data_IF_635923259290
#
_entry.id   IF_635923259290
#
_cell.length_a   1.000
_cell.length_b   1.000
_cell.length_c   1.000
_cell.angle_alpha   90.00
_cell.angle_beta   90.00
_cell.angle_gamma   90.00
#
_symmetry.space_group_name_H-M   'P 1'
#
loop_
_entity.id
_entity.type
_entity.pdbx_description
1 polymer ?
#
# COMPACT_ATOMS: atom_id res chain seq x y z
N UNK A 1 143.31 -47.46 22.11
CA UNK A 1 141.96 -47.86 22.23
C UNK A 1 140.92 -47.17 23.38
N UNK A 2 141.05 -47.09 24.72
CA UNK A 2 140.65 -45.67 25.44
C UNK A 2 140.42 -44.33 25.08
N UNK A 3 140.81 -43.75 23.98
CA UNK A 3 140.93 -42.40 23.88
C UNK A 3 139.71 -42.31 22.39
N UNK A 4 139.04 -43.49 21.93
CA UNK A 4 138.19 -44.06 20.81
C UNK A 4 136.98 -44.15 21.73
N UNK A 5 137.53 -44.91 22.39
CA UNK A 5 135.97 -45.66 23.06
C UNK A 5 135.05 -44.33 23.60
N UNK A 6 135.77 -43.54 24.22
CA UNK A 6 135.29 -42.28 25.46
C UNK A 6 134.70 -41.43 24.50
N UNK A 7 135.19 -41.40 23.19
CA UNK A 7 134.35 -40.23 22.03
C UNK A 7 133.20 -40.74 21.59
N UNK A 8 133.10 -41.94 21.27
CA UNK A 8 132.21 -42.97 20.30
C UNK A 8 130.66 -42.91 21.68
N UNK A 9 130.94 -42.44 23.00
CA UNK A 9 130.32 -43.06 24.09
C UNK A 9 129.94 -41.54 24.29
N UNK A 10 130.21 -40.63 24.37
CA UNK A 10 130.07 -39.04 24.03
C UNK A 10 129.41 -38.60 23.04
N UNK A 11 130.01 -39.29 21.77
CA UNK A 11 128.55 -39.01 20.33
C UNK A 11 127.37 -40.01 20.49
N UNK A 12 127.82 -41.02 20.76
CA UNK A 12 125.70 -41.83 21.71
C UNK A 12 125.33 -40.85 22.44
N UNK A 13 126.28 -40.71 24.07
CA UNK A 13 125.22 -39.51 24.56
C UNK A 13 124.64 -38.76 24.21
N UNK A 14 125.08 -37.56 23.70
CA UNK A 14 124.80 -36.83 22.41
C UNK A 14 123.60 -36.73 21.54
N UNK A 15 123.78 -37.82 21.25
CA UNK A 15 122.68 -38.47 20.04
C UNK A 15 121.36 -38.69 20.74
N UNK A 16 121.64 -39.59 21.90
CA UNK A 16 120.48 -40.38 22.53
C UNK A 16 119.70 -39.17 23.59
N UNK A 17 120.45 -37.91 23.88
CA UNK A 17 120.27 -36.68 24.24
C UNK A 17 119.21 -36.01 23.23
N UNK A 18 119.82 -35.70 22.20
CA UNK A 18 119.00 -35.27 21.31
C UNK A 18 117.60 -35.52 20.25
N UNK A 19 117.70 -37.04 20.45
CA UNK A 19 116.55 -37.57 20.13
C UNK A 19 116.18 -37.52 21.35
N UNK A 20 115.91 -38.08 22.92
CA UNK A 20 115.29 -37.27 24.00
C UNK A 20 114.87 -36.05 23.79
N UNK A 21 115.27 -35.14 22.96
CA UNK A 21 114.80 -33.55 23.57
C UNK A 21 114.01 -34.03 22.01
N UNK A 22 113.93 -34.51 20.98
CA UNK A 22 113.02 -34.54 19.82
C UNK A 22 111.90 -34.94 20.43
N UNK A 23 112.05 -36.18 20.56
CA UNK A 23 110.88 -37.25 21.48
C UNK A 23 110.33 -36.20 22.39
N UNK A 24 110.04 -35.35 23.38
CA UNK A 24 109.72 -34.45 24.22
C UNK A 24 109.22 -33.69 23.82
N UNK A 25 109.77 -32.43 21.92
CA UNK A 25 109.31 -31.77 21.81
C UNK A 25 107.81 -32.34 20.52
N UNK A 26 107.86 -33.72 19.89
CA UNK A 26 106.78 -33.87 19.21
C UNK A 26 106.18 -34.72 20.45
N UNK A 27 105.59 -35.23 21.43
CA UNK A 27 104.97 -35.50 22.45
C UNK A 27 104.45 -34.32 22.88
N UNK A 28 105.08 -32.46 23.26
CA UNK A 28 104.39 -31.86 23.37
C UNK A 28 103.50 -31.38 22.29
N UNK A 29 103.78 -30.79 21.07
CA UNK A 29 103.46 -30.58 19.90
C UNK A 29 102.29 -31.49 19.77
N UNK A 30 102.28 -33.43 19.74
CA UNK A 30 100.99 -33.59 19.87
C UNK A 30 99.72 -33.44 21.24
N UNK A 31 100.53 -33.01 22.06
CA UNK A 31 99.75 -33.04 23.62
C UNK A 31 98.69 -31.95 23.35
N UNK A 32 99.53 -30.88 22.73
CA UNK A 32 99.03 -29.13 22.56
C UNK A 32 97.81 -29.62 21.51
N UNK A 33 98.11 -30.06 20.37
CA UNK A 33 96.96 -30.20 19.48
C UNK A 33 96.13 -31.08 19.86
N UNK A 34 96.23 -31.88 20.55
CA UNK A 34 95.29 -33.20 21.58
C UNK A 34 93.90 -31.46 21.76
N UNK A 35 95.07 -31.29 22.78
CA UNK A 35 94.23 -30.29 23.89
C UNK A 35 93.40 -28.85 22.58
N UNK A 36 93.68 -28.42 21.97
CA UNK A 36 93.33 -27.55 20.86
C UNK A 36 91.97 -28.23 20.48
N UNK A 37 92.39 -29.24 19.75
CA UNK A 37 91.42 -30.11 18.84
C UNK A 37 90.11 -30.67 20.20
N UNK A 38 90.20 -31.04 21.64
CA UNK A 38 89.03 -30.98 22.68
C UNK A 38 88.69 -29.68 22.92
N UNK A 39 89.39 -28.95 23.08
CA UNK A 39 88.97 -27.47 23.22
C UNK A 39 87.88 -26.96 22.08
N UNK A 40 88.45 -26.65 20.93
CA UNK A 40 87.68 -26.85 19.44
C UNK A 40 86.29 -27.51 19.45
N UNK A 41 86.29 -28.74 19.50
CA UNK A 41 85.18 -29.88 19.26
C UNK A 41 84.16 -29.46 21.02
N UNK A 42 84.56 -28.83 22.26
CA UNK A 42 83.92 -28.57 23.45
C UNK A 42 83.10 -27.16 22.92
N UNK A 43 84.01 -26.27 22.09
CA UNK A 43 83.36 -25.14 21.83
C UNK A 43 82.35 -25.33 20.66
N UNK A 44 82.31 -25.55 19.53
CA UNK A 44 81.74 -26.14 18.37
C UNK A 44 80.29 -27.03 18.69
N UNK A 45 80.39 -27.54 20.32
CA UNK A 45 79.48 -28.10 20.69
C UNK A 45 78.43 -27.56 21.47
N UNK A 46 79.19 -26.45 21.92
CA UNK A 46 78.47 -25.44 23.34
C UNK A 46 77.68 -24.48 21.95
N UNK A 47 78.37 -24.21 21.11
CA UNK A 47 77.47 -23.61 19.89
C UNK A 47 76.73 -24.00 19.28
N UNK A 48 76.58 -25.31 18.73
CA UNK A 48 75.52 -25.97 18.31
C UNK A 48 74.16 -26.23 19.30
N UNK A 49 74.62 -26.48 20.49
CA UNK A 49 73.74 -26.18 21.70
C UNK A 49 73.16 -24.80 21.97
N UNK A 50 73.61 -24.17 21.84
CA UNK A 50 73.53 -22.47 21.69
C UNK A 50 72.28 -21.91 20.76
N UNK A 51 72.63 -22.69 19.60
CA UNK A 51 72.22 -22.62 17.87
C UNK A 51 70.52 -23.22 18.16
N UNK A 52 70.79 -24.13 18.52
CA UNK A 52 69.52 -24.74 18.97
C UNK A 52 68.81 -24.74 20.21
N UNK A 53 68.83 -23.97 21.04
CA UNK A 53 68.43 -23.20 22.20
C UNK A 53 67.90 -22.03 21.71
N UNK A 54 68.17 -21.46 20.67
CA UNK A 54 67.87 -19.86 19.88
C UNK A 54 66.75 -20.45 18.94
N UNK A 55 66.74 -21.51 18.32
CA UNK A 55 65.80 -22.16 17.35
C UNK A 55 64.38 -22.59 17.71
N UNK A 56 64.63 -23.09 18.90
CA UNK A 56 63.30 -23.55 19.84
C UNK A 56 62.78 -22.80 20.07
N UNK A 57 62.97 -20.90 21.19
CA UNK A 57 63.16 -20.12 21.24
C UNK A 57 62.29 -19.03 20.57
N UNK A 58 62.70 -19.36 19.26
CA UNK A 58 62.60 -18.57 17.92
C UNK A 58 61.03 -19.04 17.63
N UNK A 59 60.81 -20.56 17.67
CA UNK A 59 59.87 -21.27 17.03
C UNK A 59 58.93 -20.82 17.89
N UNK A 60 59.18 -21.06 19.06
CA UNK A 60 58.12 -21.01 20.34
C UNK A 60 57.43 -19.52 20.23
N UNK A 61 58.46 -18.63 19.61
CA UNK A 61 58.05 -16.89 19.86
C UNK A 61 57.15 -16.81 18.81
N UNK A 62 57.28 -17.63 17.21
CA UNK A 62 56.59 -17.25 16.27
C UNK A 62 55.54 -18.32 16.41
N UNK A 63 55.09 -19.38 16.85
CA UNK A 63 53.56 -20.51 17.36
C UNK A 63 52.94 -19.37 18.36
N UNK A 64 53.69 -18.53 19.23
CA UNK A 64 53.20 -17.71 20.34
C UNK A 64 52.52 -16.34 19.38
N UNK A 65 52.98 -15.86 18.43
CA UNK A 65 52.23 -14.72 17.11
C UNK A 65 51.55 -14.87 16.73
N UNK A 66 51.42 -16.52 16.04
CA UNK A 66 50.27 -17.00 15.56
C UNK A 66 48.97 -17.28 15.87
N UNK A 67 49.39 -18.05 17.13
CA UNK A 67 48.50 -17.72 17.94
C UNK A 67 47.34 -16.77 18.41
N UNK A 68 48.01 -15.80 18.80
CA UNK A 68 47.96 -14.43 19.08
C UNK A 68 46.83 -13.42 17.82
N UNK A 69 47.75 -13.77 16.57
CA UNK A 69 47.13 -13.28 15.42
C UNK A 69 46.01 -13.92 15.18
N UNK A 70 45.77 -15.31 15.27
CA UNK A 70 44.32 -16.23 15.12
C UNK A 70 43.41 -15.67 16.21
N UNK A 71 43.70 -15.35 17.46
CA UNK A 71 42.80 -15.26 18.74
C UNK A 71 42.11 -13.92 18.03
N UNK A 72 43.21 -12.88 17.37
CA UNK A 72 42.94 -11.40 17.33
C UNK A 72 41.85 -11.55 15.71
N UNK A 73 42.17 -11.99 14.73
CA UNK A 73 41.34 -12.63 13.71
C UNK A 73 39.60 -13.46 13.53
N UNK A 74 40.06 -14.16 14.58
CA UNK A 74 38.57 -15.15 15.12
C UNK A 74 37.96 -14.10 16.42
N UNK A 75 38.21 -12.94 17.28
CA UNK A 75 37.59 -12.09 17.30
C UNK A 75 37.13 -10.89 16.67
N UNK A 76 37.46 -10.55 15.73
CA UNK A 76 37.27 -9.91 14.68
C UNK A 76 36.05 -10.42 13.61
N UNK A 77 35.99 -11.53 13.86
CA UNK A 77 35.25 -12.09 12.50
C UNK A 77 33.89 -12.52 13.60
N UNK A 78 33.96 -13.23 14.60
CA UNK A 78 32.99 -12.84 15.36
C UNK A 78 32.44 -12.20 15.32
N UNK A 79 32.90 -10.71 15.81
CA UNK A 79 32.40 -9.01 15.52
C UNK A 79 31.44 -8.89 14.56
N UNK A 80 32.31 -9.25 13.69
CA UNK A 80 32.02 -8.99 12.13
C UNK A 80 30.78 -9.86 11.72
N UNK A 81 30.43 -11.21 11.66
CA UNK A 81 29.57 -11.63 11.59
C UNK A 81 28.55 -11.67 12.54
N UNK A 82 28.38 -11.26 13.59
CA UNK A 82 26.98 -10.56 14.69
C UNK A 82 26.63 -9.25 14.29
N UNK A 83 27.36 -8.01 13.61
CA UNK A 83 27.49 -7.31 12.90
C UNK A 83 26.51 -7.13 11.59
N UNK A 84 26.54 -8.46 10.76
CA UNK A 84 25.99 -8.80 9.65
C UNK A 84 24.70 -9.51 10.03
N UNK A 85 24.52 -10.43 10.98
CA UNK A 85 23.38 -10.61 11.54
C UNK A 85 22.54 -9.61 11.93
N UNK A 86 22.83 -8.75 12.42
CA UNK A 86 22.22 -7.71 13.39
C UNK A 86 21.62 -6.86 12.12
N UNK A 87 22.56 -6.35 11.00
CA UNK A 87 21.90 -5.79 9.99
C UNK A 87 21.25 -6.29 9.14
N UNK A 88 21.53 -7.51 9.23
CA UNK A 88 20.17 -8.36 8.24
C UNK A 88 18.77 -8.67 9.25
N UNK A 89 18.68 -8.88 10.34
CA UNK A 89 17.41 -8.05 11.40
C UNK A 89 17.07 -6.88 11.11
N UNK A 90 18.16 -5.99 10.96
CA UNK A 90 17.42 -4.92 10.92
C UNK A 90 16.79 -4.78 9.65
N UNK A 91 17.45 -4.87 8.33
CA UNK A 91 16.77 -4.91 7.17
C UNK A 91 15.38 -5.21 7.44
N UNK A 92 15.32 -6.68 7.47
CA UNK A 92 14.17 -7.34 7.56
C UNK A 92 13.32 -7.04 8.57
N UNK A 93 12.73 -6.02 9.79
CA UNK A 93 12.30 -5.25 10.86
C UNK A 93 12.14 -4.18 9.30
N UNK A 94 12.87 -3.87 8.91
CA UNK A 94 12.74 -2.44 8.42
C UNK A 94 11.91 -2.62 7.16
N UNK A 95 11.65 -3.91 6.10
CA UNK A 95 10.49 -4.41 5.07
C UNK A 95 9.46 -5.09 5.68
N UNK A 96 9.16 -5.66 7.21
CA UNK A 96 8.33 -5.65 7.81
C UNK A 96 7.38 -4.26 8.10
N UNK A 97 8.38 -3.27 9.04
CA UNK A 97 7.72 -2.09 9.05
C UNK A 97 7.30 -1.10 7.34
N UNK A 98 8.06 -1.54 6.60
CA UNK A 98 7.38 -0.31 5.24
C UNK A 98 5.86 -1.45 4.77
N UNK A 99 5.94 -2.82 4.95
CA UNK A 99 4.98 -3.78 4.75
C UNK A 99 3.42 -3.33 5.17
N UNK A 100 3.55 -3.05 6.48
CA UNK A 100 2.78 -2.79 7.43
C UNK A 100 2.41 -1.04 7.06
N UNK A 101 3.47 -0.77 6.88
CA UNK A 101 2.72 1.12 6.54
C UNK A 101 2.01 1.37 5.12
N UNK A 102 2.43 0.13 4.23
CA UNK A 102 1.77 0.22 2.55
C UNK A 102 0.26 -0.27 3.40
N UNK A 103 -0.01 -1.39 3.79
CA UNK A 103 -0.97 -2.15 4.37
C UNK A 103 -1.65 -0.61 5.33
N UNK A 104 -1.40 -0.21 6.18
CA UNK A 104 -2.64 1.05 6.53
C UNK A 104 -2.90 1.78 5.64
N UNK A 105 -1.69 2.60 4.44
CA UNK A 105 -2.04 3.42 3.70
C UNK A 105 -3.38 2.77 2.45
N UNK A 106 -3.45 2.00 2.43
CA UNK A 106 -4.16 0.80 1.58
C UNK A 106 -5.34 0.92 2.17
N UNK A 107 -5.22 0.61 3.28
CA UNK A 107 -6.60 0.28 3.92
C UNK A 107 -7.45 1.65 4.48
N UNK A 108 -6.75 2.79 4.31
CA UNK A 108 -6.94 4.16 4.88
C UNK A 108 -7.62 4.50 3.20
N UNK A 109 -6.82 4.29 2.27
CA UNK A 109 -7.26 4.56 0.97
C UNK A 109 -8.92 3.99 0.54
N UNK A 110 -8.79 3.04 0.83
CA UNK A 110 -9.85 1.69 0.65
C UNK A 110 -11.48 2.10 1.47
N UNK A 111 -10.73 2.26 2.50
CA UNK A 111 -12.20 3.23 3.64
C UNK A 111 -12.52 5.21 3.25
N UNK A 112 -11.55 5.21 2.81
CA UNK A 112 -12.24 7.01 2.97
C UNK A 112 -12.77 6.90 1.26
N UNK A 113 -12.65 5.76 0.24
CA UNK A 113 -13.32 5.42 -0.89
C UNK A 113 -14.69 4.99 -0.81
N UNK A 114 -14.47 4.04 0.22
CA UNK A 114 -16.18 3.41 0.82
C UNK A 114 -17.08 4.72 1.79
N UNK A 115 -16.11 5.59 2.42
CA UNK A 115 -16.82 6.39 3.19
C UNK A 115 -17.46 7.54 1.72
N UNK A 116 -16.90 7.86 1.54
CA UNK A 116 -16.97 8.98 0.32
C UNK A 116 -18.62 8.40 -1.00
N UNK A 117 -18.35 7.08 -1.08
CA UNK A 117 -19.46 6.23 -1.73
C UNK A 117 -20.62 6.22 -1.05
N UNK A 118 -20.59 5.80 -0.30
CA UNK A 118 -21.57 6.28 0.97
C UNK A 118 -21.84 7.15 1.12
N UNK A 119 -21.18 8.69 1.08
CA UNK A 119 -21.94 9.92 1.45
C UNK A 119 -22.54 10.53 0.54
N UNK A 120 -21.98 9.76 -0.64
CA UNK A 120 -22.72 9.98 -2.53
C UNK A 120 -24.18 9.35 -2.59
N UNK A 121 -24.17 8.55 -1.92
CA UNK A 121 -25.32 7.46 -2.08
C UNK A 121 -26.57 8.17 -1.21
N UNK A 122 -26.05 8.50 0.25
CA UNK A 122 -26.94 9.15 0.95
C UNK A 122 -27.16 10.55 0.70
N UNK A 123 -26.24 11.28 0.09
CA UNK A 123 -26.34 12.73 -0.66
C UNK A 123 -27.80 12.80 -2.05
N UNK A 124 -27.62 11.64 -2.99
CA UNK A 124 -28.42 11.01 -4.03
C UNK A 124 -29.82 10.58 -3.16
N UNK A 125 -29.96 9.77 -2.09
CA UNK A 125 -31.43 9.36 -1.30
C UNK A 125 -31.56 10.42 -0.81
N UNK A 126 -30.44 11.43 -0.25
CA UNK A 126 -32.06 12.70 0.31
C UNK A 126 -31.99 13.80 -0.59
N UNK A 127 -31.64 14.15 -1.66
CA UNK A 127 -32.10 14.99 -2.89
C UNK A 127 -33.40 14.36 -3.60
N UNK A 128 -33.54 12.69 -3.48
CA UNK A 128 -34.67 12.50 -4.56
C UNK A 128 -35.52 12.06 -3.46
N UNK A 129 -35.39 12.05 -2.00
CA UNK A 129 -36.71 12.25 -0.71
C UNK A 129 -37.29 13.61 -0.74
N UNK A 130 -36.02 14.71 -0.69
CA UNK A 130 -36.24 15.81 -0.68
C UNK A 130 -37.38 16.47 -1.54
N UNK A 131 -37.08 15.59 -3.09
CA UNK A 131 -37.87 16.33 -4.23
C UNK A 131 -38.95 15.56 -3.93
N UNK A 132 -38.99 14.05 -3.59
CA UNK A 132 -40.06 13.39 -3.86
C UNK A 132 -41.06 14.05 -2.90
N UNK A 133 -40.91 14.91 -1.53
CA UNK A 133 -41.52 15.24 -0.37
C UNK A 133 -42.34 16.70 -1.42
N UNK A 134 -41.08 17.57 -2.03
CA UNK A 134 -41.87 18.59 -3.08
C UNK A 134 -42.59 18.64 -3.88
N UNK A 135 -42.68 17.66 -4.15
CA UNK A 135 -43.90 16.99 -5.34
C UNK A 135 -45.07 16.61 -4.87
N UNK A 136 -44.81 15.76 -3.29
CA UNK A 136 -46.09 15.52 -2.91
C UNK A 136 -46.90 16.04 -2.16
N UNK A 137 -46.08 17.33 -1.45
CA UNK A 137 -46.56 18.62 -1.25
C UNK A 137 -46.98 19.88 -2.65
N UNK A 138 -46.87 19.96 -3.37
CA UNK A 138 -47.38 20.53 -4.40
C UNK A 138 -48.81 19.79 -5.42
N UNK A 139 -48.51 18.43 -5.41
CA UNK A 139 -49.77 17.81 -5.67
C UNK A 139 -50.98 17.62 -4.33
N UNK A 140 -50.65 17.61 -3.22
CA UNK A 140 -51.45 17.58 -2.07
C UNK A 140 -52.16 18.72 -1.66
N UNK A 141 -51.40 20.37 -2.14
CA UNK A 141 -51.78 21.51 -2.41
C UNK A 141 -52.80 21.42 -3.52
N UNK A 142 -52.61 21.32 -4.68
CA UNK A 142 -53.43 21.07 -5.82
C UNK A 142 -54.68 20.57 -5.51
N UNK A 143 -54.73 19.06 -4.91
CA UNK A 143 -55.76 18.15 -4.70
C UNK A 143 -56.60 19.11 -3.98
N UNK A 144 -56.10 20.06 -2.19
CA UNK A 144 -56.57 20.52 -1.42
C UNK A 144 -57.46 21.45 -1.96
N UNK A 145 -57.06 22.37 -3.02
CA UNK A 145 -57.62 23.65 -3.87
C UNK A 145 -58.33 23.04 -4.78
N UNK A 146 -58.40 21.83 -5.51
CA UNK A 146 -59.77 21.75 -6.14
C UNK A 146 -60.45 20.71 -5.06
N UNK A 147 -60.43 20.58 -4.11
CA UNK A 147 -61.28 20.08 -3.21
C UNK A 147 -62.56 21.23 -2.73
N UNK A 148 -61.94 22.10 -2.34
CA UNK A 148 -62.06 23.87 -1.76
C UNK A 148 -62.88 24.29 -3.13
N UNK A 149 -62.12 24.07 -3.75
CA UNK A 149 -62.85 24.82 -5.33
C UNK A 149 -64.39 24.17 -5.65
N UNK A 150 -63.91 22.96 -5.68
CA UNK A 150 -65.23 22.08 -6.06
C UNK A 150 -66.62 22.19 -4.55
N UNK A 151 -66.48 22.16 -3.33
CA UNK A 151 -67.18 22.56 -2.60
C UNK A 151 -67.41 23.73 -2.41
N UNK A 152 -66.83 24.45 -2.70
CA UNK A 152 -67.02 26.65 -2.43
C UNK A 152 -68.55 26.33 -3.49
N UNK A 153 -68.13 25.41 -5.07
CA UNK A 153 -69.32 25.19 -5.71
C UNK A 153 -70.11 24.57 -5.31
N UNK A 154 -70.51 23.09 -5.20
CA UNK A 154 -71.81 22.55 -4.53
C UNK A 154 -72.34 23.65 -3.51
N UNK A 155 -71.51 24.00 -2.66
CA UNK A 155 -71.73 24.97 -1.83
C UNK A 155 -73.15 26.31 -2.24
N UNK A 156 -72.40 26.60 -3.07
CA UNK A 156 -72.95 27.94 -3.81
C UNK A 156 -74.32 27.54 -4.69
N UNK A 157 -74.24 26.21 -5.16
CA UNK A 157 -75.36 25.44 -5.47
C UNK A 157 -76.58 25.28 -5.34
N UNK A 158 -75.84 25.01 -3.45
CA UNK A 158 -77.25 24.69 -2.89
C UNK A 158 -77.61 26.06 -2.33
N UNK A 159 -77.10 26.88 -2.02
CA UNK A 159 -77.82 28.37 -2.04
C UNK A 159 -78.61 29.06 -2.92
N UNK A 160 -78.05 28.31 -4.10
CA UNK A 160 -78.74 28.77 -5.29
C UNK A 160 -80.40 27.99 -5.38
N UNK A 161 -80.48 26.36 -4.93
CA UNK A 161 -81.21 25.85 -4.51
C UNK A 161 -82.08 26.08 -4.48
N UNK A 162 -81.75 26.51 -2.64
CA UNK A 162 -82.35 27.41 -1.13
C UNK A 162 -83.65 28.15 -1.90
N UNK A 163 -82.40 29.02 -2.31
CA UNK A 163 -83.16 30.78 -2.65
C UNK A 163 -84.31 30.48 -3.68
N UNK A 164 -84.03 29.72 -4.87
CA UNK A 164 -85.28 29.03 -5.88
C UNK A 164 -86.58 27.92 -5.21
N UNK A 165 -86.44 27.92 -3.63
CA UNK A 165 -87.59 26.90 -2.94
C UNK A 165 -87.72 25.77 -3.13
N UNK A 166 -85.81 25.06 -3.62
CA UNK A 166 -85.95 23.86 -3.58
C UNK A 166 -86.75 23.28 -5.16
N UNK A 167 -87.13 24.44 -6.34
CA UNK A 167 -87.40 24.01 -7.70
C UNK A 167 -85.79 23.60 -8.38
N UNK A 168 -86.00 22.58 -9.26
CA UNK A 168 -84.81 22.48 -10.08
C UNK A 168 -85.14 22.79 -11.88
N UNK A 169 -86.50 23.16 -11.65
CA UNK A 169 -86.73 23.58 -13.20
C UNK A 169 -85.83 25.71 -13.13
N UNK A 170 -86.68 26.24 -11.98
CA UNK A 170 -85.89 27.68 -11.68
C UNK A 170 -84.92 27.52 -11.57
N UNK A 171 -84.23 26.67 -11.00
CA UNK A 171 -82.45 26.93 -10.43
C UNK A 171 -81.94 26.48 -11.91
N UNK A 172 -82.35 25.09 -13.05
CA UNK A 172 -81.61 25.10 -14.27
C UNK A 172 -82.13 26.35 -14.86
N UNK A 173 -82.87 27.01 -14.74
CA UNK A 173 -83.22 28.51 -15.55
C UNK A 173 -82.58 29.41 -15.31
N UNK A 174 -82.22 30.04 -14.10
CA UNK A 174 -81.36 30.82 -13.27
C UNK A 174 -80.07 30.52 -14.01
N UNK A 175 -79.41 29.24 -13.24
CA UNK A 175 -78.27 29.11 -13.52
C UNK A 175 -77.51 29.16 -15.67
N UNK A 176 -78.50 28.91 -16.11
CA UNK A 176 -78.65 28.84 -17.87
C UNK A 176 -78.59 30.06 -18.26
N UNK A 177 -79.07 31.18 -17.60
CA UNK A 177 -79.07 32.94 -17.50
C UNK A 177 -77.49 33.11 -17.40
N UNK A 178 -77.18 32.90 -16.27
CA UNK A 178 -75.97 33.48 -15.96
C UNK A 178 -74.92 32.71 -16.51
N UNK A 179 -74.54 31.39 -16.89
CA UNK A 179 -73.75 31.14 -18.14
C UNK A 179 -73.56 31.47 -19.23
N UNK A 180 -74.59 32.22 -19.52
CA UNK A 180 -75.25 32.33 -21.08
C UNK A 180 -75.32 31.21 -21.70
N UNK A 181 -75.85 30.13 -21.68
CA UNK A 181 -76.28 29.11 -21.96
C UNK A 181 -77.10 29.56 -23.21
N UNK A 182 -78.40 30.13 -23.03
CA UNK A 182 -79.56 29.90 -24.09
C UNK A 182 -78.89 31.11 -25.06
N UNK A 183 -78.37 32.26 -25.05
CA UNK A 183 -77.70 32.75 -25.85
C UNK A 183 -77.03 31.86 -26.74
N UNK A 184 -75.63 31.18 -26.12
CA UNK A 184 -74.89 30.38 -27.12
C UNK A 184 -75.56 29.41 -27.98
N UNK A 185 -76.74 28.98 -27.18
CA UNK A 185 -77.92 27.83 -27.73
C UNK A 185 -78.60 28.58 -28.83
N UNK A 186 -79.08 29.81 -28.89
CA UNK A 186 -79.48 30.53 -29.61
C UNK A 186 -79.08 30.45 -31.19
N UNK A 187 -77.45 31.31 -30.65
CA UNK A 187 -76.86 31.32 -32.01
C UNK A 187 -76.36 30.39 -32.88
N UNK A 188 -76.22 29.01 -32.04
CA UNK A 188 -76.15 27.68 -32.63
C UNK A 188 -77.14 27.18 -33.26
N UNK A 189 -78.13 27.55 -33.16
CA UNK A 189 -79.59 26.99 -33.30
C UNK A 189 -79.90 28.03 -34.73
N UNK A 190 -78.98 29.50 -34.53
CA UNK A 190 -79.48 30.09 -35.98
C UNK A 190 -78.27 29.58 -37.18
N UNK A 191 -77.26 29.22 -36.67
CA UNK A 191 -76.17 28.44 -37.41
C UNK A 191 -76.71 27.31 -38.16
N UNK A 192 -77.56 26.67 -37.39
CA UNK A 192 -78.11 25.57 -37.84
C UNK A 192 -79.24 25.70 -38.66
N UNK A 193 -80.21 26.41 -38.57
CA UNK A 193 -81.39 26.98 -39.55
C UNK A 193 -80.73 27.90 -40.89
N UNK A 194 -79.49 28.77 -40.75
CA UNK A 194 -79.02 29.45 -41.42
C UNK A 194 -78.36 28.04 -42.65
N UNK A 195 -77.60 26.75 -41.99
CA UNK A 195 -77.52 25.41 -42.44
C UNK A 195 -78.51 24.76 -42.99
N UNK A 196 -79.72 24.78 -42.94
CA UNK A 196 -81.16 24.14 -43.09
C UNK A 196 -80.81 24.35 -44.69
N UNK A 197 -81.43 24.11 -45.48
CA UNK A 197 -82.31 24.06 -47.01
C UNK A 197 -83.31 23.55 -46.57
N UNK A 198 -84.44 24.58 -46.98
CA UNK A 198 -85.61 24.34 -46.49
C UNK A 198 -86.13 23.47 -47.85
N UNK A 199 -86.66 21.75 -47.98
CA UNK A 199 -87.40 21.35 -49.13
C UNK A 199 -88.51 22.01 -48.45
N UNK A 200 -89.62 23.19 -49.23
CA UNK A 200 -90.60 23.13 -49.01
C UNK A 200 -91.74 22.64 -50.09
N UNK A 201 -92.64 21.79 -49.44
CA UNK A 201 -93.59 20.44 -50.53
C UNK A 201 -95.18 21.78 -50.25
N UNK A 202 -95.36 22.96 -50.73
CA UNK A 202 -96.67 23.56 -50.79
C UNK A 202 -97.68 22.31 -50.67
N UNK A 203 -98.42 21.86 -49.89
CA UNK A 203 -99.54 21.26 -49.89
C UNK A 203 -100.46 22.40 -50.47
N UNK A 204 -101.28 22.83 -51.46
CA UNK A 204 -102.51 23.16 -51.90
C UNK A 204 -103.48 22.86 -52.11
N UNK A 205 -104.70 23.47 -50.62
CA UNK A 205 -106.47 22.71 -50.98
C UNK A 205 -107.21 24.10 -51.13
N UNK A 206 -107.57 23.75 -51.61
CA UNK A 206 -108.77 24.57 -52.69
C UNK A 206 -110.01 24.11 -52.37
N UNK A 207 -111.17 24.51 -52.15
CA UNK A 207 -112.72 24.56 -52.66
C UNK A 207 -113.42 22.99 -53.10
N UNK A 208 -114.35 23.48 -52.71
CA UNK A 208 -116.21 23.28 -52.44
C UNK A 208 -116.84 23.01 -50.82
N UNK A 209 -118.03 23.32 -50.44
CA UNK A 209 -119.11 23.85 -51.54
C UNK A 209 -119.97 24.60 -50.13
N UNK A 210 -121.00 25.56 -50.58
CA UNK A 210 -122.11 25.88 -51.65
C UNK A 210 -123.42 25.93 -50.79
N UNK A 211 -124.14 26.59 -50.44
CA UNK A 211 -125.38 26.66 -50.04
C UNK A 211 -125.47 27.98 -50.31
N UNK A 212 -127.07 28.50 -50.64
CA UNK A 212 -127.69 29.51 -51.66
C UNK A 212 -128.75 28.77 -51.16
N UNK A 213 -129.72 29.80 -50.81
CA UNK A 213 -131.21 29.14 -50.44
C UNK A 213 -132.46 30.43 -51.28
N UNK A 214 -132.97 30.50 -51.89
CA UNK A 214 -133.47 31.59 -52.73
C UNK A 214 -135.45 31.12 -52.00
N UNK A 215 -135.87 32.05 -51.13
CA UNK A 215 -136.91 32.86 -51.33
C UNK A 215 -137.13 34.02 -50.39
#
# INVERSE_FOLDING_TARGET
SANYDAQVEVAEARKMGEIGLKQREKDTRVTVAQLDTQATVAENEREAEIAQSNAQLEEVKAQSRKRSELANIDASMAARLREAELQSAVEVKRQAQLLEQLRADELASTKVAAEQAIAEAEGKAASIRQLADATLYEEQKKAEAIQVALTAHSAGLDAIMEACKGDPSTAKFYLGLKEGIYEKLAEQQAIAVSGMKPQISVWNTGNNAGESDPI
#
